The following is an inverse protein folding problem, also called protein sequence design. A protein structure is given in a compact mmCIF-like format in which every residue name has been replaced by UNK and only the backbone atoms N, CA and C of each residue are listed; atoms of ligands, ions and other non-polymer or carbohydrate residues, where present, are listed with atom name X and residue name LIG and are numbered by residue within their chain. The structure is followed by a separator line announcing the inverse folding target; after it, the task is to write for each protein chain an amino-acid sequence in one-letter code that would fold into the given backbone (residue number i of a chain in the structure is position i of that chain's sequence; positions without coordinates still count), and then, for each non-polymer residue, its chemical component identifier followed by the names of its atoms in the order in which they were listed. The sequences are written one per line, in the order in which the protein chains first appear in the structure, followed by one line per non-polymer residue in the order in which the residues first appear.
data_IF_837207263328
#
_entry.id   IF_837207263328
#
_cell.length_a   1.000
_cell.length_b   1.000
_cell.length_c   1.000
_cell.angle_alpha   90.00
_cell.angle_beta   90.00
_cell.angle_gamma   90.00
#
_symmetry.space_group_name_H-M   'P 1'
#
loop_
_entity.id
_entity.type
_entity.pdbx_description
1 polymer ?
#
# COMPACT_ATOMS: atom_id res chain seq x y z
N UNK A 1 28.64 0.00 -25.10
CA UNK A 1 28.59 -0.97 -23.76
C UNK A 1 27.65 -0.62 -23.28
N UNK A 2 27.19 -2.53 -22.37
CA UNK A 2 25.97 -2.35 -22.26
C UNK A 2 25.59 -2.45 -20.85
N UNK A 3 24.96 -1.48 -20.46
CA UNK A 3 24.80 -0.89 -18.94
C UNK A 3 23.99 -1.89 -18.37
N UNK A 4 25.09 -2.54 -17.45
CA UNK A 4 24.20 -3.69 -16.23
C UNK A 4 23.27 -3.64 -15.31
N UNK A 5 22.22 -3.67 -15.95
CA UNK A 5 20.92 -3.27 -15.27
C UNK A 5 20.74 -4.27 -13.79
N UNK A 6 20.96 -3.63 -12.47
CA UNK A 6 20.76 -3.77 -11.14
C UNK A 6 19.64 -4.27 -10.97
N UNK A 7 18.92 -4.99 -9.99
CA UNK A 7 17.87 -4.70 -9.49
C UNK A 7 18.03 -5.15 -7.64
N UNK A 8 18.08 -3.96 -7.15
CA UNK A 8 17.61 -4.20 -5.53
C UNK A 8 17.16 -5.38 -4.89
N UNK A 9 16.81 -6.44 -4.12
CA UNK A 9 16.19 -7.17 -3.22
C UNK A 9 16.52 -7.83 -2.10
N UNK A 10 15.84 -6.74 -1.03
CA UNK A 10 16.21 -6.98 0.33
C UNK A 10 17.50 -6.89 0.61
N UNK A 11 17.60 -5.98 0.34
CA UNK A 11 18.95 -4.69 0.42
C UNK A 11 20.44 -5.21 -0.62
N UNK A 12 19.85 -6.38 -1.18
CA UNK A 12 21.25 -6.86 -2.07
C UNK A 12 20.91 -6.70 -3.45
N UNK A 13 22.46 -5.87 -4.38
CA UNK A 13 22.02 -6.08 -5.63
C UNK A 13 22.07 -7.29 -6.74
N UNK A 14 21.06 -7.53 -7.30
CA UNK A 14 21.21 -8.71 -8.04
C UNK A 14 21.46 -7.66 -10.00
N UNK A 15 22.45 -8.62 -10.65
CA UNK A 15 22.20 -8.43 -11.96
C UNK A 15 21.22 -8.85 -12.63
N UNK A 16 20.42 -7.86 -13.50
CA UNK A 16 19.94 -8.72 -13.92
C UNK A 16 19.55 -9.78 -14.81
N UNK A 17 20.58 -9.79 -15.32
CA UNK A 17 21.27 -10.86 -16.65
C UNK A 17 21.85 -12.01 -15.99
N UNK A 18 21.63 -11.82 -14.49
CA UNK A 18 22.00 -12.98 -13.77
C UNK A 18 20.95 -13.79 -13.15
N UNK A 19 19.84 -12.90 -13.39
CA UNK A 19 18.18 -13.90 -12.63
C UNK A 19 17.65 -14.78 -13.98
N UNK A 20 16.86 -15.86 -13.74
CA UNK A 20 16.38 -16.83 -14.12
C UNK A 20 15.38 -15.92 -14.57
N UNK A 21 14.35 -16.77 -15.63
CA UNK A 21 12.96 -16.26 -16.12
C UNK A 21 12.52 -16.21 -14.99
N UNK A 22 12.38 -17.25 -14.30
CA UNK A 22 11.27 -17.65 -12.83
C UNK A 22 11.60 -16.12 -12.03
N UNK A 23 12.91 -16.37 -11.74
CA UNK A 23 12.95 -14.73 -10.65
C UNK A 23 12.72 -13.97 -11.24
N UNK A 24 12.69 -13.25 -12.44
CA UNK A 24 12.00 -11.85 -12.77
C UNK A 24 10.78 -12.00 -13.18
N UNK A 25 10.03 -12.92 -13.39
CA UNK A 25 8.44 -13.17 -12.90
C UNK A 25 8.22 -12.89 -11.53
N UNK A 26 8.58 -13.21 -10.59
CA UNK A 26 8.40 -13.37 -9.62
C UNK A 26 8.97 -11.85 -8.55
N UNK A 27 10.05 -11.59 -9.20
CA UNK A 27 10.03 -9.71 -9.13
C UNK A 27 8.82 -8.67 -9.53
N UNK A 28 8.47 -8.88 -10.45
CA UNK A 28 7.27 -8.50 -11.63
C UNK A 28 5.94 -8.93 -10.59
N UNK A 29 5.66 -9.68 -10.25
CA UNK A 29 4.50 -10.29 -9.11
C UNK A 29 4.78 -9.49 -7.76
N UNK A 30 5.93 -9.85 -7.21
CA UNK A 30 5.93 -8.82 -6.18
C UNK A 30 6.03 -7.71 -6.12
N UNK A 31 6.51 -6.76 -7.46
CA UNK A 31 6.01 -5.62 -7.84
C UNK A 31 4.17 -4.73 -7.81
N UNK A 32 4.00 -5.48 -8.63
CA UNK A 32 2.39 -5.43 -8.48
C UNK A 32 1.73 -5.70 -7.26
N UNK A 33 1.75 -6.44 -6.24
CA UNK A 33 1.45 -6.85 -4.63
C UNK A 33 1.99 -5.86 -4.02
N UNK A 34 2.85 -5.31 -4.48
CA UNK A 34 3.73 -3.99 -3.02
C UNK A 34 2.65 -3.08 -3.29
N UNK A 35 2.10 -3.10 -4.91
CA UNK A 35 0.98 -1.76 -5.33
C UNK A 35 0.16 -1.80 -5.19
N UNK A 36 -0.72 -3.14 -4.95
CA UNK A 36 -1.89 -3.02 -4.84
C UNK A 36 -2.06 -3.43 -2.78
N UNK A 37 -1.50 -3.82 -1.91
CA UNK A 37 -1.32 -3.28 -0.62
C UNK A 37 -1.25 -1.93 -0.45
N UNK A 38 -0.04 -0.68 -1.10
CA UNK A 38 -0.04 0.62 -0.92
C UNK A 38 -1.58 1.59 -1.06
N UNK A 39 -2.04 0.91 -2.35
CA UNK A 39 -3.24 1.36 -2.64
C UNK A 39 -4.58 0.43 -1.78
N UNK A 40 -4.70 -0.31 -1.02
CA UNK A 40 -5.39 -1.01 -0.35
C UNK A 40 -5.36 0.29 1.17
N UNK A 41 -4.16 0.21 1.74
CA UNK A 41 -3.51 0.96 2.90
C UNK A 41 -4.32 2.94 2.37
N UNK A 42 -4.24 3.00 1.52
CA UNK A 42 -4.77 4.59 0.93
C UNK A 42 -6.18 4.35 1.06
N UNK A 43 -7.30 3.14 0.77
CA UNK A 43 -8.04 3.30 0.59
C UNK A 43 -8.98 3.23 2.27
N UNK A 44 -7.67 2.43 3.03
CA UNK A 44 -8.48 2.22 4.27
C UNK A 44 -8.04 3.67 5.18
N UNK A 45 -6.59 4.17 5.20
CA UNK A 45 -7.03 5.96 5.35
C UNK A 45 -8.07 6.64 4.88
N UNK A 46 -8.97 6.61 3.88
CA UNK A 46 -9.96 7.36 3.47
C UNK A 46 -10.76 6.84 4.38
N UNK A 47 -11.50 5.78 4.60
CA UNK A 47 -12.13 5.19 5.55
C UNK A 47 -12.27 5.44 7.16
N UNK A 48 -10.95 5.38 7.22
CA UNK A 48 -10.78 5.75 8.60
C UNK A 48 -11.45 7.28 8.93
N UNK A 49 -11.01 8.35 8.21
CA UNK A 49 -10.90 9.83 7.95
C UNK A 49 -12.71 9.94 8.12
N UNK A 50 -13.42 9.10 7.28
CA UNK A 50 -15.01 8.90 7.10
C UNK A 50 -15.92 8.47 8.23
N UNK A 51 -14.85 7.13 8.82
CA UNK A 51 -15.52 6.81 10.20
C UNK A 51 -15.67 7.94 11.39
N UNK A 52 -14.56 8.26 11.41
CA UNK A 52 -14.18 9.63 12.34
C UNK A 52 -15.01 10.73 12.16
N UNK A 53 -15.62 11.04 11.12
CA UNK A 53 -16.45 11.96 10.70
C UNK A 53 -17.68 11.71 11.06
N UNK A 54 -17.78 10.48 11.12
CA UNK A 54 -19.44 10.07 11.30
C UNK A 54 -19.66 9.66 12.44
N UNK A 55 -18.27 9.04 13.56
CA UNK A 55 -18.93 8.99 14.72
C UNK A 55 -18.73 10.37 15.39
N UNK A 56 -18.41 11.64 14.77
CA UNK A 56 -18.29 12.92 15.65
C UNK A 56 -19.32 13.33 15.33
N UNK A 57 -20.12 13.03 14.14
CA UNK A 57 -21.55 13.60 13.96
C UNK A 57 -22.94 12.93 15.03
N UNK A 58 -22.23 11.59 14.93
CA UNK A 58 -23.42 10.81 15.93
C UNK A 58 -23.13 11.08 17.43
N UNK A 59 -21.89 11.67 17.89
CA UNK A 59 -21.73 12.04 19.22
C UNK A 59 -22.61 13.39 19.17
N UNK A 60 -22.54 14.32 18.42
CA UNK A 60 -23.39 15.36 18.40
C UNK A 60 -24.76 15.53 18.47
N UNK A 61 -25.36 14.30 17.58
CA UNK A 61 -26.93 14.08 17.92
C UNK A 61 -27.17 13.34 19.36
N UNK A 62 -26.49 12.27 19.73
CA UNK A 62 -26.55 11.81 20.99
C UNK A 62 -26.66 12.76 22.04
N UNK A 63 -25.64 13.68 21.80
CA UNK A 63 -25.30 14.76 22.99
C UNK A 63 -26.37 15.54 22.87
N UNK A 64 -26.63 16.31 22.00
CA UNK A 64 -27.85 17.31 22.04
C UNK A 64 -29.36 17.01 22.06
N UNK A 65 -29.13 15.54 21.60
CA UNK A 65 -31.10 14.89 21.92
C UNK A 65 -30.95 15.10 23.51
N UNK A 66 -29.63 15.04 24.37
CA UNK A 66 -30.12 14.80 25.99
C UNK A 66 -30.34 16.22 26.56
N UNK A 67 -30.21 17.01 26.43
CA UNK A 67 -29.94 18.38 26.91
C UNK A 67 -31.04 19.20 26.61
N UNK A 68 -32.26 18.95 26.58
CA UNK A 68 -33.40 19.63 27.09
C UNK A 68 -34.49 19.02 27.95
#
# INVERSE_FOLDING_TARGET
MAEQQTVTIDGKDYPLDSLSEKARGLIQALRTADQEIARAQAQAAMFQVARGSYATALKQELEGAGGA
#
